data_IF_185365823200
#
_entry.id   IF_185365823200
#
_cell.length_a   1.000
_cell.length_b   1.000
_cell.length_c   1.000
_cell.angle_alpha   90.00
_cell.angle_beta   90.00
_cell.angle_gamma   90.00
#
_symmetry.space_group_name_H-M   'P 1'
#
loop_
_entity.id
_entity.type
_entity.pdbx_description
1 polymer ?
#
# COMPACT_ATOMS: atom_id res chain seq x y z
N UNK A 1 -8.44 -8.10 -18.05
CA UNK A 1 -6.88 -8.79 -17.02
C UNK A 1 -6.39 -9.54 -18.17
N UNK A 2 -4.90 -9.04 -18.04
CA UNK A 2 -3.84 -10.09 -18.82
C UNK A 2 -3.62 -11.03 -18.22
N UNK A 3 -3.05 -11.94 -19.03
CA UNK A 3 -2.46 -13.66 -18.73
C UNK A 3 -1.27 -13.24 -17.73
N UNK A 4 -0.37 -14.06 -17.68
CA UNK A 4 1.05 -14.26 -17.29
C UNK A 4 1.80 -13.53 -18.24
N UNK A 5 1.45 -14.30 -19.42
CA UNK A 5 3.32 -13.87 -20.28
C UNK A 5 2.44 -12.46 -20.86
N UNK A 6 1.36 -11.92 -20.92
CA UNK A 6 1.16 -10.89 -20.87
C UNK A 6 1.71 -9.38 -19.94
N UNK A 7 1.69 -10.38 -18.78
CA UNK A 7 2.06 -9.14 -17.26
C UNK A 7 3.42 -9.42 -17.77
N UNK A 8 4.35 -9.94 -18.20
CA UNK A 8 5.88 -10.45 -18.21
C UNK A 8 6.21 -9.34 -19.37
N UNK A 9 5.28 -9.25 -20.44
CA UNK A 9 5.76 -8.36 -21.05
C UNK A 9 5.61 -7.05 -21.04
N UNK A 10 4.56 -6.42 -19.79
CA UNK A 10 4.39 -5.44 -19.55
C UNK A 10 5.39 -4.75 -18.57
N UNK A 11 5.36 -5.83 -17.70
CA UNK A 11 6.68 -5.73 -16.78
C UNK A 11 8.33 -4.81 -17.32
N UNK A 12 8.71 -6.06 -18.23
CA UNK A 12 9.82 -5.18 -19.32
C UNK A 12 9.39 -4.32 -19.85
N UNK A 13 8.03 -4.05 -20.46
CA UNK A 13 8.20 -2.51 -21.15
C UNK A 13 8.07 -1.56 -20.32
N UNK A 14 7.66 -1.80 -19.08
CA UNK A 14 8.07 -1.00 -17.94
C UNK A 14 8.70 -0.52 -17.29
N UNK A 15 9.80 -1.75 -17.50
CA UNK A 15 11.57 -1.44 -16.80
C UNK A 15 12.10 -0.64 -18.17
N UNK A 16 11.98 -1.05 -19.48
CA UNK A 16 12.26 -0.19 -20.46
C UNK A 16 12.15 1.16 -20.22
N UNK A 17 10.53 2.03 -20.27
CA UNK A 17 10.37 3.05 -19.75
C UNK A 17 11.10 4.10 -18.47
N UNK A 18 11.20 2.99 -17.13
CA UNK A 18 11.19 3.61 -16.06
C UNK A 18 12.55 4.73 -16.50
N UNK A 19 13.84 4.44 -16.80
CA UNK A 19 15.27 5.27 -17.15
C UNK A 19 14.67 6.77 -17.62
N UNK A 20 14.02 6.53 -18.61
CA UNK A 20 13.41 8.23 -19.08
C UNK A 20 12.56 8.85 -18.25
N UNK A 21 11.20 8.08 -17.75
CA UNK A 21 10.42 8.94 -16.87
C UNK A 21 11.44 9.23 -15.62
N UNK A 22 12.39 8.65 -15.42
CA UNK A 22 13.37 9.17 -13.83
C UNK A 22 14.17 9.82 -13.91
N UNK A 23 14.31 10.66 -15.54
CA UNK A 23 15.01 12.48 -15.81
C UNK A 23 14.41 13.15 -15.46
N UNK A 24 13.13 12.77 -15.91
CA UNK A 24 11.69 14.29 -15.25
C UNK A 24 11.24 13.65 -14.03
N UNK A 25 11.60 13.00 -13.49
CA UNK A 25 10.75 11.93 -12.12
C UNK A 25 11.77 11.85 -11.59
N UNK A 26 12.70 12.23 -10.64
CA UNK A 26 13.94 11.84 -9.90
C UNK A 26 13.38 10.73 -8.69
N UNK A 27 14.09 9.42 -8.73
CA UNK A 27 13.59 8.01 -7.66
C UNK A 27 14.01 9.24 -6.52
N UNK A 28 12.81 8.89 -5.39
CA UNK A 28 13.50 9.17 -3.50
C UNK A 28 13.26 7.86 -3.26
N UNK A 29 14.37 7.51 -2.14
CA UNK A 29 13.84 6.14 -1.50
C UNK A 29 14.67 6.40 -0.08
N UNK A 30 13.70 5.96 0.99
CA UNK A 30 14.53 6.59 2.33
C UNK A 30 13.84 5.06 3.19
N UNK A 31 14.59 4.54 4.05
CA UNK A 31 14.67 3.05 4.68
C UNK A 31 14.29 3.30 5.87
N UNK A 32 13.21 3.36 6.75
CA UNK A 32 12.96 3.77 7.97
C UNK A 32 13.25 1.88 8.59
N UNK A 33 14.26 1.87 9.13
CA UNK A 33 14.53 0.40 9.33
C UNK A 33 14.31 -0.11 10.85
N UNK A 34 13.39 0.83 11.99
CA UNK A 34 12.25 0.37 13.08
C UNK A 34 11.63 1.07 13.22
N UNK A 35 10.68 0.15 13.77
CA UNK A 35 9.60 1.09 14.78
C UNK A 35 9.89 2.39 14.85
N UNK A 36 8.92 3.86 14.37
CA UNK A 36 9.38 4.99 14.88
C UNK A 36 8.11 4.84 16.39
N UNK A 37 8.76 6.07 16.96
CA UNK A 37 8.18 6.21 18.27
C UNK A 37 6.71 6.82 17.85
N UNK A 38 6.12 6.70 19.17
CA UNK A 38 4.67 7.57 19.13
C UNK A 38 4.85 8.95 18.80
N UNK A 39 3.43 9.62 17.99
CA UNK A 39 4.01 10.98 17.44
C UNK A 39 3.70 11.19 18.53
N UNK A 40 3.66 13.02 18.48
CA UNK A 40 3.27 14.09 20.01
C UNK A 40 2.23 14.26 19.69
N UNK A 41 1.52 14.35 20.81
CA UNK A 41 0.00 14.57 21.11
C UNK A 41 -0.49 15.94 20.55
N UNK A 42 -1.54 15.85 19.91
CA UNK A 42 -1.96 16.60 18.98
C UNK A 42 -3.17 17.05 19.82
N UNK A 43 -3.44 19.07 19.85
CA UNK A 43 -4.55 19.28 20.56
C UNK A 43 -5.97 19.16 19.62
N UNK A 44 -5.54 18.66 18.55
CA UNK A 44 -6.68 18.33 17.51
C UNK A 44 -7.89 16.92 17.90
N UNK A 45 -8.83 17.38 18.06
CA UNK A 45 -9.73 16.04 17.80
C UNK A 45 -10.19 15.24 16.52
N UNK A 46 -10.32 16.13 15.63
CA UNK A 46 -10.60 15.75 14.44
C UNK A 46 -10.09 14.38 14.10
N UNK A 47 -11.29 13.18 13.83
CA UNK A 47 -10.47 12.56 12.97
C UNK A 47 -10.72 11.97 11.81
N UNK A 48 -9.92 11.17 10.88
CA UNK A 48 -10.04 11.26 9.64
C UNK A 48 -11.68 10.76 8.96
N UNK A 49 -11.59 10.99 7.60
CA UNK A 49 -12.83 10.63 6.79
C UNK A 49 -12.73 8.78 6.43
N UNK A 50 -12.81 8.39 6.69
CA UNK A 50 -12.47 6.76 6.19
C UNK A 50 -13.71 5.89 5.51
N UNK A 51 -12.80 5.34 4.35
CA UNK A 51 -13.98 4.44 3.46
C UNK A 51 -13.29 3.92 3.05
N UNK A 52 -14.08 2.38 2.32
CA UNK A 52 -13.63 1.44 1.91
C UNK A 52 -14.25 1.37 0.64
N UNK A 53 -13.04 1.09 -0.30
CA UNK A 53 -13.71 1.37 -1.81
C UNK A 53 -13.11 -0.42 -2.37
N UNK A 54 -14.34 -0.23 -3.34
CA UNK A 54 -13.46 -1.66 -4.58
C UNK A 54 -13.34 -1.48 -5.31
N UNK A 55 -11.87 -0.68 -5.42
CA UNK A 55 -11.07 -0.46 -6.62
C UNK A 55 -9.18 -0.71 -6.13
N UNK A 56 -8.18 -0.51 -7.66
CA UNK A 56 -6.86 -1.00 -6.89
C UNK A 56 -6.60 0.76 -6.43
N UNK A 57 -5.49 0.24 -5.91
CA UNK A 57 -4.42 1.46 -5.07
C UNK A 57 -4.40 2.87 -5.97
N UNK A 58 -3.64 2.71 -7.01
CA UNK A 58 -3.55 3.74 -8.11
C UNK A 58 -4.84 4.58 -8.50
N UNK A 59 -5.54 4.21 -8.87
CA UNK A 59 -6.75 4.51 -8.96
C UNK A 59 -7.27 5.05 -7.67
N UNK A 60 -7.36 4.86 -6.67
CA UNK A 60 -7.80 5.47 -5.69
C UNK A 60 -7.33 6.87 -5.29
N UNK A 61 -6.17 6.58 -5.45
CA UNK A 61 -4.85 7.83 -5.19
C UNK A 61 -5.33 9.11 -6.31
N UNK A 62 -5.57 8.22 -7.51
CA UNK A 62 -5.89 9.69 -8.68
C UNK A 62 -7.26 10.38 -8.57
N UNK A 63 -7.99 9.42 -7.72
CA UNK A 63 -9.44 9.83 -7.57
C UNK A 63 -9.18 10.83 -6.82
N UNK A 64 -8.42 10.62 -5.14
CA UNK A 64 -8.67 11.84 -4.39
C UNK A 64 -7.19 13.01 -4.76
N UNK A 65 -6.51 12.78 -5.81
CA UNK A 65 -5.63 14.33 -6.28
C UNK A 65 -6.67 14.64 -7.19
N UNK A 66 -7.48 14.34 -8.08
CA UNK A 66 -8.47 14.76 -9.08
C UNK A 66 -9.15 15.86 -8.41
N UNK A 67 -9.60 15.27 -7.04
CA UNK A 67 -9.93 16.24 -6.22
C UNK A 67 -10.01 17.07 -5.55
N UNK A 68 -8.82 17.19 -5.18
CA UNK A 68 -8.03 17.67 -4.50
C UNK A 68 -6.43 18.06 -5.05
N UNK A 69 -6.33 18.38 -5.82
CA UNK A 69 -4.77 18.48 -5.85
C UNK A 69 -3.52 18.96 -5.26
N UNK A 70 -4.35 19.54 -4.05
CA UNK A 70 -3.22 19.83 -2.99
C UNK A 70 -2.91 18.97 -1.82
N UNK A 71 -4.29 17.64 -2.01
CA UNK A 71 -3.98 16.72 -1.06
C UNK A 71 -2.74 16.13 -1.04
N UNK A 72 -1.93 16.07 -0.05
CA UNK A 72 -0.71 15.03 0.19
C UNK A 72 -0.72 13.43 0.65
N UNK A 73 -0.41 13.22 -0.60
CA UNK A 73 -1.19 11.87 -0.61
C UNK A 73 -0.36 10.80 -0.98
N UNK A 74 -0.75 9.18 -0.21
CA UNK A 74 0.57 8.38 -0.29
C UNK A 74 -0.41 7.11 -0.34
N UNK A 75 0.07 6.17 -0.81
CA UNK A 75 -0.31 4.82 -0.93
C UNK A 75 0.63 3.73 -0.03
N UNK A 76 -0.17 2.94 -0.01
CA UNK A 76 0.67 1.83 1.18
C UNK A 76 0.72 0.60 -0.01
N UNK A 77 2.16 0.28 -0.41
CA UNK A 77 2.27 -0.94 -1.04
C UNK A 77 2.62 -2.31 -0.46
N UNK A 78 1.79 -3.52 -0.32
CA UNK A 78 1.62 -4.45 0.57
C UNK A 78 2.81 -5.74 0.41
N UNK A 79 3.91 -5.01 0.18
CA UNK A 79 5.36 -5.97 0.07
C UNK A 79 5.54 -6.78 0.44
N UNK A 80 6.13 -7.40 -0.43
CA UNK A 80 6.96 -8.78 -0.55
C UNK A 80 8.08 -8.87 0.62
N UNK A 81 8.16 -9.33 1.58
CA UNK A 81 9.49 -9.24 2.85
C UNK A 81 11.19 -9.38 2.07
N UNK A 82 10.78 -10.19 1.34
CA UNK A 82 12.04 -10.69 0.35
C UNK A 82 12.40 -10.40 -0.70
N UNK A 83 11.75 -9.75 -1.44
CA UNK A 83 11.67 -9.58 -3.30
C UNK A 83 11.41 -8.25 -3.46
N UNK A 84 12.16 -7.09 -4.00
CA UNK A 84 12.08 -6.20 -4.29
C UNK A 84 10.80 -6.35 -5.42
N UNK A 85 9.32 -5.48 -5.32
CA UNK A 85 8.55 -5.46 -6.08
C UNK A 85 7.98 -7.00 -6.51
N UNK A 86 7.59 -7.78 -5.53
CA UNK A 86 7.75 -9.41 -5.53
C UNK A 86 8.04 -9.97 -6.69
N UNK A 87 6.96 -10.32 -7.23
CA UNK A 87 7.51 -11.33 -8.84
C UNK A 87 6.83 -10.88 -9.70
N UNK A 88 7.03 -9.63 -9.98
CA UNK A 88 6.28 -8.31 -10.93
C UNK A 88 6.83 -8.94 -12.49
N UNK A 89 8.13 -9.01 -12.28
CA UNK A 89 9.30 -9.46 -13.89
C UNK A 89 8.64 -10.48 -13.99
N UNK A 90 8.02 -11.95 -12.89
CA UNK A 90 8.06 -13.14 -13.86
C UNK A 90 6.39 -13.47 -13.65
N UNK A 91 5.50 -11.73 -14.15
CA UNK A 91 4.21 -12.53 -14.07
C UNK A 91 3.18 -12.64 -13.09
N UNK A 92 3.90 -12.81 -11.85
CA UNK A 92 2.85 -12.67 -10.87
C UNK A 92 2.09 -11.64 -10.64
N UNK A 93 0.81 -11.54 -9.98
CA UNK A 93 -0.25 -10.65 -9.71
C UNK A 93 -0.89 -10.59 -8.08
N UNK A 94 0.11 -9.76 -7.13
CA UNK A 94 -0.63 -9.32 -6.49
C UNK A 94 -0.64 -7.79 -6.67
N UNK A 95 -1.01 -6.82 -5.50
CA UNK A 95 -1.14 -5.72 -5.00
C UNK A 95 0.05 -5.10 -5.51
N UNK A 96 1.59 -5.49 -4.59
CA UNK A 96 2.69 -4.83 -5.29
C UNK A 96 2.90 -5.29 -6.98
N UNK A 97 2.32 -6.54 -7.10
CA UNK A 97 3.23 -6.56 -8.58
C UNK A 97 2.02 -5.58 -9.74
N UNK A 98 1.36 -5.12 -9.59
CA UNK A 98 0.28 -4.11 -9.80
C UNK A 98 0.51 -3.08 -9.86
N UNK A 99 1.56 -2.87 -8.57
CA UNK A 99 1.87 -1.15 -8.62
C UNK A 99 3.42 -0.61 -9.21
N UNK A 100 4.27 -1.64 -9.05
CA UNK A 100 5.20 -2.37 -10.06
C UNK A 100 5.17 -2.13 -11.65
N UNK A 101 3.99 -3.10 -12.10
CA UNK A 101 3.81 -2.54 -13.43
C UNK A 101 3.11 -1.44 -14.02
N UNK A 102 2.88 -0.56 -12.96
CA UNK A 102 2.33 1.00 -13.27
C UNK A 102 2.86 2.05 -13.23
N UNK A 103 3.95 1.62 -12.69
CA UNK A 103 4.82 2.65 -12.15
C UNK A 103 6.52 2.97 -11.68
N UNK A 104 7.35 3.54 -11.86
CA UNK A 104 8.57 3.56 -11.25
C UNK A 104 9.05 2.86 -10.15
N UNK A 105 8.22 2.53 -9.31
CA UNK A 105 8.32 1.85 -7.66
C UNK A 105 9.28 1.14 -7.57
N UNK A 106 9.86 0.00 -8.65
CA UNK A 106 10.35 -1.11 -9.17
C UNK A 106 11.72 -0.55 -9.00
N UNK A 107 11.98 0.38 -9.17
CA UNK A 107 13.36 1.32 -9.35
C UNK A 107 13.51 2.02 -7.87
N UNK A 108 12.78 1.77 -6.93
CA UNK A 108 13.07 2.69 -5.88
C UNK A 108 13.45 1.57 -4.36
N UNK A 109 12.82 0.44 -4.98
CA UNK A 109 13.02 -0.79 -4.02
C UNK A 109 13.99 -1.09 -3.83
N UNK A 110 15.39 -0.83 -3.57
CA UNK A 110 16.44 -1.20 -3.31
C UNK A 110 16.97 -2.52 -2.75
N UNK A 111 17.79 -3.31 -3.27
CA UNK A 111 18.02 -4.69 -2.59
C UNK A 111 18.57 -4.73 -1.42
N UNK A 112 19.24 -3.91 -1.34
CA UNK A 112 20.10 -3.75 -0.06
C UNK A 112 18.78 -3.14 1.07
N UNK A 113 17.86 -3.28 0.84
CA UNK A 113 17.36 -3.23 1.85
C UNK A 113 16.17 -4.79 2.41
N UNK A 114 16.59 -5.79 1.84
CA UNK A 114 15.94 -6.33 1.78
C UNK A 114 16.87 -7.84 2.50
N UNK A 115 16.62 -8.40 3.52
CA UNK A 115 15.16 -8.85 3.70
C UNK A 115 14.16 -7.69 4.47
N UNK A 116 13.63 -7.19 4.53
CA UNK A 116 12.81 -5.87 5.06
C UNK A 116 12.69 -6.30 7.01
N UNK A 117 13.10 -5.77 7.80
CA UNK A 117 13.21 -5.46 9.30
C UNK A 117 11.45 -5.92 9.71
N UNK A 118 11.06 -6.71 10.55
CA UNK A 118 9.54 -6.86 10.83
C UNK A 118 8.94 -5.34 10.81
N UNK A 119 9.46 -4.30 11.64
CA UNK A 119 9.16 -2.82 11.18
C UNK A 119 9.24 -2.47 10.20
N UNK A 120 10.16 -2.41 9.29
CA UNK A 120 10.75 -1.72 8.30
C UNK A 120 10.37 -1.70 7.36
N UNK A 121 9.71 -0.65 6.87
CA UNK A 121 9.57 0.47 5.81
C UNK A 121 10.13 1.36 5.04
N UNK A 122 9.46 1.14 3.65
CA UNK A 122 10.53 1.91 2.53
C UNK A 122 9.29 3.04 2.29
N UNK A 123 10.16 4.23 2.11
CA UNK A 123 9.24 5.19 1.49
C UNK A 123 9.91 5.68 0.42
N UNK A 124 9.03 5.55 -1.29
CA UNK A 124 9.22 6.35 -2.21
C UNK A 124 8.61 7.33 -3.06
N UNK A 125 9.20 8.42 -3.58
CA UNK A 125 8.94 8.95 -4.77
C UNK A 125 8.63 8.34 -6.05
N UNK A 126 7.40 8.47 -6.36
CA UNK A 126 6.86 7.65 -7.49
C UNK A 126 5.73 8.10 -8.31
N UNK A 127 6.15 7.82 -9.76
CA UNK A 127 5.58 8.35 -10.80
C UNK A 127 4.59 7.04 -11.63
N UNK A 128 3.47 7.06 -11.26
CA UNK A 128 2.55 6.44 -12.25
C UNK A 128 2.44 7.10 -14.02
N UNK A 129 2.73 5.99 -14.62
CA UNK A 129 2.65 6.26 -16.02
C UNK A 129 1.76 4.90 -16.69
N UNK A 130 0.95 4.54 -15.91
CA UNK A 130 0.23 3.31 -16.61
C UNK A 130 -1.05 3.53 -16.48
N UNK A 131 -2.33 3.00 -16.97
CA UNK A 131 -3.36 2.58 -16.55
C UNK A 131 -3.79 1.51 -15.92
N UNK A 132 -4.98 0.81 -15.41
CA UNK A 132 -5.25 -0.25 -14.48
C UNK A 132 -4.61 -1.50 -15.01
N UNK A 133 -4.61 -2.75 -14.60
CA UNK A 133 -4.11 -3.56 -15.04
C UNK A 133 -4.91 -4.69 -15.70
N UNK A 134 -5.99 -4.39 -15.46
CA UNK A 134 -7.53 -4.84 -16.06
C UNK A 134 -7.84 -4.83 -17.44
N UNK A 135 -7.31 -3.36 -17.94
CA UNK A 135 -7.44 -2.58 -18.98
C UNK A 135 -6.23 -3.09 -19.48
N UNK A 136 -5.31 -3.55 -19.34
CA UNK A 136 -3.60 -3.79 -19.45
C UNK A 136 -2.83 -3.25 -19.60
N UNK A 137 -2.82 -2.47 -18.50
CA UNK A 137 -1.89 -1.21 -17.85
C UNK A 137 -1.71 -0.37 -19.41
N UNK A 138 -2.28 0.33 -20.47
CA UNK A 138 -1.87 1.35 -20.97
C UNK A 138 -1.06 2.35 -20.93
N UNK A 139 -0.13 2.50 -21.42
CA UNK A 139 0.92 3.64 -20.95
C UNK A 139 -0.29 4.95 -21.32
N UNK A 140 0.05 6.14 -20.09
CA UNK A 140 -0.94 6.84 -20.12
C UNK A 140 0.23 8.07 -21.32
N UNK A 141 -0.77 9.12 -21.81
CA UNK A 141 -0.74 10.11 -23.11
C UNK A 141 0.28 11.26 -21.87
N UNK A 142 0.59 11.93 -22.70
CA UNK A 142 1.28 13.13 -22.03
C UNK A 142 0.35 13.70 -21.17
N UNK A 143 1.49 14.08 -20.15
CA UNK A 143 0.43 14.88 -18.48
C UNK A 143 -0.63 14.12 -18.05
N UNK A 144 -0.79 12.75 -18.70
CA UNK A 144 -1.78 11.59 -17.97
C UNK A 144 -1.58 11.00 -16.65
N UNK A 145 -0.23 10.94 -16.32
CA UNK A 145 0.50 10.08 -15.09
C UNK A 145 0.71 11.14 -14.09
N UNK A 146 1.13 10.62 -13.21
CA UNK A 146 1.14 11.45 -12.00
C UNK A 146 1.81 10.93 -10.96
N UNK A 147 2.30 11.85 -10.18
CA UNK A 147 3.21 11.55 -8.61
C UNK A 147 2.37 11.72 -7.42
N UNK A 148 3.25 10.19 -6.98
CA UNK A 148 2.42 9.98 -5.79
C UNK A 148 3.33 9.01 -4.59
N UNK A 149 3.09 9.29 -3.36
CA UNK A 149 4.05 8.90 -2.31
C UNK A 149 3.72 7.59 -2.14
N UNK A 150 5.05 6.61 -2.02
CA UNK A 150 4.54 5.00 -1.47
C UNK A 150 5.54 4.68 -0.41
N UNK A 151 4.52 4.41 0.59
CA UNK A 151 5.04 3.52 1.66
C UNK A 151 5.34 2.10 1.43
N UNK A 152 6.04 1.58 1.34
CA UNK A 152 6.50 -0.18 1.39
C UNK A 152 6.55 -0.77 2.85
N UNK A 153 5.62 -1.82 2.96
CA UNK A 153 5.43 -2.81 4.57
C UNK A 153 5.25 -3.86 4.33
N UNK A 154 5.56 -5.20 4.45
CA UNK A 154 5.81 -6.36 4.47
C UNK A 154 4.57 -6.42 5.30
N UNK A 155 3.53 -7.32 5.24
CA UNK A 155 3.13 -8.18 6.54
C UNK A 155 2.96 -9.19 6.18
N UNK A 156 2.28 -10.03 8.02
CA UNK A 156 2.96 -11.01 8.22
C UNK A 156 2.84 -12.51 7.16
N UNK A 157 4.00 -12.91 6.93
CA UNK A 157 3.64 -14.49 6.12
C UNK A 157 3.03 -15.29 6.54
N UNK A 158 2.16 -15.74 5.91
CA UNK A 158 1.29 -17.01 6.35
C UNK A 158 1.23 -17.20 8.18
N UNK A 159 1.16 -16.43 9.40
CA UNK A 159 0.77 -16.44 10.71
C UNK A 159 -0.23 -17.84 10.42
N UNK A 160 -0.38 -18.48 12.28
CA UNK A 160 -1.52 -19.07 12.51
C UNK A 160 -2.16 -18.83 12.72
N UNK A 161 -3.46 -19.18 11.94
CA UNK A 161 -4.80 -18.79 11.99
C UNK A 161 -5.60 -19.65 12.73
N UNK A 162 -6.70 -19.53 13.70
CA UNK A 162 -7.53 -20.53 14.15
C UNK A 162 -8.73 -20.31 12.91
N UNK A 163 -10.11 -21.84 13.49
CA UNK A 163 -10.46 -22.06 12.97
C UNK A 163 -12.22 -20.88 12.70
N UNK A 164 -11.84 -20.09 13.44
CA UNK A 164 -12.58 -18.80 13.69
C UNK A 164 -11.86 -17.55 12.82
N UNK A 165 -11.33 -17.99 12.31
CA UNK A 165 -10.63 -16.52 11.42
C UNK A 165 -9.45 -15.70 12.50
N UNK A 166 -9.33 -15.86 13.38
CA UNK A 166 -8.34 -15.14 13.95
C UNK A 166 -6.90 -15.38 14.33
N UNK A 167 -5.72 -14.79 14.07
CA UNK A 167 -4.53 -15.10 14.75
C UNK A 167 -4.26 -15.81 15.82
N UNK A 168 -3.56 -17.60 15.77
CA UNK A 168 -3.41 -18.08 17.37
C UNK A 168 -2.75 -17.50 17.93
N UNK A 169 -1.73 -16.89 18.05
CA UNK A 169 -0.90 -16.42 18.82
C UNK A 169 -1.18 -14.88 18.98
N UNK A 170 -1.20 -14.50 20.19
CA UNK A 170 -0.87 -12.96 20.78
C UNK A 170 -0.22 -11.81 20.14
N UNK A 171 0.87 -12.76 20.21
CA UNK A 171 1.81 -12.20 19.66
C UNK A 171 1.92 -11.36 18.22
N UNK A 172 1.18 -12.21 17.39
CA UNK A 172 0.86 -11.71 15.67
C UNK A 172 0.09 -11.06 15.89
N UNK A 173 -0.89 -10.47 16.73
CA UNK A 173 -1.88 -9.54 16.96
C UNK A 173 -0.82 -8.07 17.02
N UNK A 174 -0.06 -8.41 18.23
CA UNK A 174 1.00 -6.99 18.41
C UNK A 174 1.71 -6.57 17.47
N UNK A 175 2.33 -7.83 16.88
CA UNK A 175 3.20 -7.82 15.41
C UNK A 175 2.30 -6.58 14.42
N UNK A 176 1.10 -7.50 14.22
CA UNK A 176 0.04 -6.22 13.69
C UNK A 176 -0.44 -5.32 13.71
N UNK A 177 -0.55 -4.99 15.22
CA UNK A 177 -0.74 -3.33 15.67
C UNK A 177 0.24 -2.73 15.14
N UNK A 178 1.25 -2.70 15.69
CA UNK A 178 2.70 -2.23 15.69
C UNK A 178 3.24 -1.94 14.19
N UNK A 179 2.52 -2.89 13.22
CA UNK A 179 3.06 -3.06 11.66
C UNK A 179 2.05 -1.54 11.14
N UNK A 180 0.66 -1.64 11.53
CA UNK A 180 -0.33 -0.84 11.42
C UNK A 180 0.27 0.57 11.98
N UNK A 181 0.82 1.06 13.32
CA UNK A 181 1.06 2.22 13.73
C UNK A 181 2.32 2.51 13.27
N UNK A 182 3.08 1.58 12.53
CA UNK A 182 4.48 1.79 11.65
C UNK A 182 4.34 2.76 10.56
N UNK A 183 3.12 2.05 10.26
CA UNK A 183 2.76 2.64 8.83
C UNK A 183 1.90 4.11 8.62
N UNK A 184 1.40 4.83 9.73
CA UNK A 184 0.43 5.46 9.96
C UNK A 184 1.86 6.46 10.42
N UNK A 185 2.75 5.75 11.56
CA UNK A 185 3.67 6.85 11.52
C UNK A 185 4.51 7.42 10.51
N UNK A 186 4.75 6.77 9.90
CA UNK A 186 5.70 6.63 8.36
C UNK A 186 4.87 7.67 7.82
N UNK A 187 3.68 7.56 7.59
CA UNK A 187 3.10 8.66 6.93
C UNK A 187 2.81 9.89 7.23
N UNK A 188 2.97 10.23 8.80
CA UNK A 188 2.98 11.19 9.47
C UNK A 188 4.11 12.22 9.36
N UNK A 189 5.26 11.52 9.65
CA UNK A 189 6.39 11.93 9.37
C UNK A 189 6.79 12.64 8.22
N UNK A 190 6.28 11.52 6.96
CA UNK A 190 6.26 12.59 5.67
C UNK A 190 4.92 13.41 5.22
N UNK A 191 4.15 14.02 6.32
CA UNK A 191 3.43 14.80 6.45
C UNK A 191 2.13 14.53 5.24
N UNK A 192 1.78 13.18 5.28
CA UNK A 192 0.95 12.51 4.98
C UNK A 192 -0.44 12.82 5.27
N UNK A 193 -1.99 14.04 4.81
CA UNK A 193 -2.87 13.83 4.85
C UNK A 193 -3.93 12.74 4.73
N UNK A 194 -3.62 12.28 3.57
CA UNK A 194 -4.71 11.66 2.37
C UNK A 194 -3.75 10.30 2.28
N UNK A 195 -4.67 8.93 2.67
CA UNK A 195 -3.78 7.97 2.18
C UNK A 195 -4.65 6.38 1.70
N UNK A 196 -3.95 5.68 0.80
CA UNK A 196 -4.73 4.52 0.23
C UNK A 196 -3.94 3.76 1.22
N UNK A 197 -4.95 2.77 1.94
CA UNK A 197 -4.71 1.94 2.42
C UNK A 197 -5.47 0.25 2.10
N UNK A 198 -4.82 -0.34 2.30
CA UNK A 198 -5.83 -2.15 1.95
C UNK A 198 -5.72 -2.41 3.06
N UNK A 199 -5.90 -4.00 2.44
CA UNK A 199 -6.36 -5.30 3.34
C UNK A 199 -4.96 -6.13 3.46
N UNK A 200 -4.18 -5.51 4.28
CA UNK A 200 -2.47 -5.87 4.51
C UNK A 200 -2.46 -7.22 4.78
N UNK A 201 -1.77 -8.10 3.86
CA UNK A 201 -1.18 -9.27 4.12
C UNK A 201 -2.71 -10.40 3.82
N UNK A 202 -3.56 -10.20 3.45
CA UNK A 202 -4.86 -10.93 3.41
C UNK A 202 -4.94 -11.84 2.05
N UNK A 203 -4.02 -11.68 1.44
CA UNK A 203 -4.04 -12.55 0.09
C UNK A 203 -3.09 -13.19 -0.11
N UNK A 204 -1.80 -13.16 -0.77
CA UNK A 204 -0.59 -14.71 -0.57
C UNK A 204 -0.11 -14.82 0.29
N UNK A 205 -0.27 -13.55 1.51
CA UNK A 205 0.08 -13.74 2.72
C UNK A 205 -0.88 -14.81 3.78
N UNK A 206 -1.93 -15.26 3.54
CA UNK A 206 -3.09 -15.37 4.13
C UNK A 206 -2.91 -14.79 5.65
N UNK A 207 -3.13 -13.47 5.97
CA UNK A 207 -3.47 -13.34 7.14
C UNK A 207 -5.06 -13.01 6.96
N UNK A 208 -5.64 -13.26 8.46
CA UNK A 208 -7.39 -13.16 8.47
C UNK A 208 -8.27 -12.13 8.18
N UNK A 209 -8.46 -11.68 7.14
CA UNK A 209 -8.98 -10.00 6.45
C UNK A 209 -9.90 -9.48 7.66
N UNK A 210 -10.94 -10.51 8.36
CA UNK A 210 -11.83 -9.96 9.31
C UNK A 210 -11.29 -8.90 10.55
N UNK A 211 -9.84 -10.04 10.71
CA UNK A 211 -9.45 -9.21 12.08
C UNK A 211 -8.04 -8.49 11.75
N UNK A 212 -7.30 -8.60 10.59
CA UNK A 212 -7.14 -7.39 9.74
C UNK A 212 -7.64 -5.85 10.16
N UNK A 213 -8.68 -6.40 9.87
CA UNK A 213 -9.59 -5.36 9.77
C UNK A 213 -10.28 -4.58 10.99
N UNK A 214 -10.26 -5.27 11.77
CA UNK A 214 -11.01 -4.90 13.41
C UNK A 214 -9.45 -4.38 14.18
N UNK A 215 -8.36 -5.15 13.51
CA UNK A 215 -6.65 -4.23 14.17
C UNK A 215 -6.69 -2.94 13.61
N UNK A 216 -7.07 -2.75 12.24
CA UNK A 216 -6.59 -1.36 11.24
C UNK A 216 -7.77 -0.55 12.43
N UNK A 217 -9.08 -0.79 12.63
CA UNK A 217 -9.94 -0.29 13.49
C UNK A 217 -9.53 0.41 14.66
N UNK A 218 -9.24 -0.39 15.59
CA UNK A 218 -8.56 -0.50 16.93
C UNK A 218 -7.79 0.36 17.16
N UNK A 219 -6.28 0.64 16.07
CA UNK A 219 -5.74 1.32 16.26
C UNK A 219 -5.67 2.52 15.78
N UNK A 220 -6.82 2.97 14.29
CA UNK A 220 -6.92 3.88 14.76
C UNK A 220 -8.54 5.09 15.33
N UNK A 221 -8.26 4.03 16.29
CA UNK A 221 -9.02 4.73 17.23
C UNK A 221 -8.57 5.44 18.13
N UNK A 222 -7.30 4.94 18.30
CA UNK A 222 -5.98 5.58 19.29
C UNK A 222 -6.10 7.06 18.63
N UNK A 223 -5.58 7.68 20.40
CA UNK A 223 -5.41 9.50 19.81
C UNK A 223 -3.94 9.62 19.54
N UNK A 224 -3.47 8.96 18.75
CA UNK A 224 -2.28 9.82 17.99
C UNK A 224 -2.32 10.05 16.40
N UNK A 225 -3.44 9.83 16.19
CA UNK A 225 -4.13 9.76 14.98
C UNK A 225 -4.61 10.99 14.44
N UNK A 226 -5.38 11.41 15.63
CA UNK A 226 -6.07 12.95 15.92
C UNK A 226 -5.79 14.30 14.54
N UNK A 227 -6.15 14.48 14.09
CA UNK A 227 -5.29 15.62 13.66
C UNK A 227 -4.66 15.20 12.54
N UNK A 228 -3.96 14.46 12.41
CA UNK A 228 -2.73 13.35 11.29
C UNK A 228 -3.38 13.65 9.93
N UNK A 229 -4.74 12.79 10.18
CA UNK A 229 -5.37 12.05 8.75
C UNK A 229 -6.35 13.10 8.02
N UNK A 230 -7.01 13.57 7.44
CA UNK A 230 -7.89 13.84 6.82
C UNK A 230 -8.62 12.93 5.73
N UNK A 231 -8.10 12.02 5.20
CA UNK A 231 -9.04 11.44 4.60
C UNK A 231 -8.21 9.80 5.06
N UNK A 232 -8.88 9.23 5.17
CA UNK A 232 -8.23 7.24 5.07
C UNK A 232 -8.75 6.81 3.55
N UNK A 233 -8.37 6.15 2.61
CA UNK A 233 -9.34 5.07 1.87
C UNK A 233 -8.70 4.12 1.97
N UNK A 234 -9.46 2.82 2.11
CA UNK A 234 -8.86 1.19 1.91
C UNK A 234 -9.25 0.63 0.80
N UNK A 235 -8.14 0.95 -0.51
CA UNK A 235 -8.40 0.47 -1.25
C UNK A 235 -8.41 -1.16 -1.49
N UNK A 236 -9.60 -1.70 -1.41
CA UNK A 236 -9.94 -3.49 -1.46
C UNK A 236 -10.06 -3.85 -2.74
N UNK A 237 -9.41 -3.93 -3.60
CA UNK A 237 -9.68 -4.79 -4.70
C UNK A 237 -10.12 -6.05 -4.77
N UNK A 238 -11.36 -6.19 -4.76
CA UNK A 238 -12.10 -8.22 -4.79
C UNK A 238 -12.01 -8.50 -6.19
N UNK A 239 -11.04 -9.01 -6.74
CA UNK A 239 -11.46 -9.26 -8.61
C UNK A 239 -11.75 -10.92 -8.50
N UNK A 240 -11.46 -11.42 -7.56
CA UNK A 240 -11.80 -13.00 -7.23
C UNK A 240 -12.41 -13.84 -6.25
N UNK A 241 -13.90 -12.90 -6.10
CA UNK A 241 -14.62 -13.16 -4.82
C UNK A 241 -13.95 -13.99 -3.36
N UNK A 242 -13.19 -12.81 -2.78
CA UNK A 242 -12.25 -12.97 -1.70
C UNK A 242 -12.70 -12.84 -0.71
N UNK A 243 -13.70 -11.65 -0.59
CA UNK A 243 -14.71 -11.51 0.14
C UNK A 243 -13.94 -10.00 0.61
N UNK A 244 -12.73 -9.84 0.63
CA UNK A 244 -11.98 -8.88 1.57
C UNK A 244 -12.60 -7.25 1.40
N UNK A 245 -13.06 -6.87 0.24
CA UNK A 245 -13.81 -5.77 -0.04
C UNK A 245 -15.06 -5.76 1.04
N UNK A 246 -15.88 -6.99 1.48
CA UNK A 246 -17.02 -6.72 2.27
C UNK A 246 -16.59 -6.82 3.36
N UNK A 247 -15.62 -7.71 3.84
CA UNK A 247 -15.19 -8.09 4.68
C UNK A 247 -15.00 -6.22 5.80
N UNK A 248 -14.12 -6.08 4.84
CA UNK A 248 -14.00 -4.58 5.52
C UNK A 248 -14.08 -3.53 5.31
N UNK A 249 -15.64 -3.41 4.61
CA UNK A 249 -16.47 -2.65 4.20
C UNK A 249 -17.46 -2.58 5.52
N UNK A 250 -17.84 -4.08 5.97
CA UNK A 250 -18.85 -4.26 7.27
C UNK A 250 -17.88 -3.81 8.60
N UNK A 251 -16.63 -3.95 8.59
CA UNK A 251 -16.04 -3.14 10.00
C UNK A 251 -16.10 -1.59 9.72
N UNK A 252 -15.91 -1.18 8.56
CA UNK A 252 -15.48 0.39 8.80
C UNK A 252 -17.35 1.03 8.53
N UNK A 253 -18.14 0.53 8.17
CA UNK A 253 -19.71 0.65 8.60
C UNK A 253 -19.96 0.78 9.83
#
# INVERSE_FOLDING_TARGET
MPNKAQRQQIANDTLSLTPTILTTHPPHSKLYPSLLPPLQPSTSQAKPHITVRNQDTFTAAETILKNNASARTAVLNMASEKNPGGGWLNGALAQEEALCLRSTLAATLYKRYYPLPVYGAVWSGVYVFRGEVDAGCPVYGENEGFSVDVLSMAALRRPLVTGGGKYANASDVEIVKNKIRQILRVLAENKISHCVLGALGCGAFRNPPAEVARIYKEVLDEDEWRGVFEEIVFAVLDTRGELNYKIFQAVFD
#
